data_IF_270229852643
#
_entry.id   IF_270229852643
#
_cell.length_a   1.000
_cell.length_b   1.000
_cell.length_c   1.000
_cell.angle_alpha   90.00
_cell.angle_beta   90.00
_cell.angle_gamma   90.00
#
_symmetry.space_group_name_H-M   'P 1'
#
loop_
_entity.id
_entity.type
_entity.pdbx_description
1 polymer ?
#
# COMPACT_ATOMS: atom_id res chain seq x y z
N UNK A 1 19.37 -11.11 18.58
CA UNK A 1 18.05 -11.05 17.62
C UNK A 1 17.58 -9.81 17.08
N UNK A 2 17.78 -9.63 16.14
CA UNK A 2 16.71 -7.90 16.40
C UNK A 2 15.37 -8.23 16.24
N UNK A 3 14.60 -7.18 17.19
CA UNK A 3 13.17 -7.81 17.04
C UNK A 3 12.93 -6.80 16.16
N UNK A 4 11.52 -7.25 14.98
CA UNK A 4 11.31 -6.42 14.00
C UNK A 4 10.65 -5.39 14.59
N UNK A 5 10.52 -4.18 13.69
CA UNK A 5 10.38 -2.99 14.31
C UNK A 5 8.84 -2.24 13.03
N UNK A 6 7.87 -1.76 13.67
CA UNK A 6 7.16 -1.29 12.75
C UNK A 6 7.28 0.89 12.96
N UNK A 7 7.26 1.70 11.89
CA UNK A 7 7.76 2.79 11.63
C UNK A 7 6.81 3.44 11.09
N UNK A 8 5.70 4.85 11.73
CA UNK A 8 4.33 5.41 11.20
C UNK A 8 5.12 6.50 10.77
N UNK A 9 5.72 7.35 9.84
CA UNK A 9 5.34 8.67 9.58
C UNK A 9 3.63 9.29 9.34
N UNK A 10 3.00 9.80 9.98
CA UNK A 10 1.82 10.57 10.13
C UNK A 10 1.50 12.15 10.11
N UNK A 11 0.82 12.78 9.20
CA UNK A 11 1.15 14.03 9.33
C UNK A 11 -0.14 14.32 8.12
N UNK A 12 -0.50 15.53 7.16
CA UNK A 12 -0.91 15.93 6.47
C UNK A 12 -0.64 15.95 5.06
N UNK A 13 -1.07 15.82 4.23
CA UNK A 13 -0.08 16.22 3.08
C UNK A 13 0.28 17.67 2.92
N UNK A 14 1.85 17.31 2.17
CA UNK A 14 2.68 18.41 2.30
C UNK A 14 3.58 18.81 3.08
N UNK A 15 2.96 18.09 4.63
CA UNK A 15 4.10 18.30 6.09
C UNK A 15 5.72 17.66 6.09
N UNK A 16 6.29 17.28 4.76
CA UNK A 16 7.82 16.87 4.47
C UNK A 16 7.44 15.54 5.25
N UNK A 17 6.55 15.17 5.15
CA UNK A 17 6.58 13.38 5.82
C UNK A 17 7.81 12.49 4.86
N UNK A 18 8.06 12.70 3.72
CA UNK A 18 8.96 11.98 2.75
C UNK A 18 10.01 12.67 2.68
N UNK A 19 10.63 14.06 3.16
CA UNK A 19 11.52 14.51 3.76
C UNK A 19 12.46 14.06 4.47
N UNK A 20 11.63 13.29 5.40
CA UNK A 20 12.22 12.69 6.43
C UNK A 20 13.25 11.29 6.12
N UNK A 21 12.29 10.62 4.69
CA UNK A 21 13.25 9.82 4.48
C UNK A 21 14.14 10.08 3.93
N UNK A 22 14.63 11.39 2.91
CA UNK A 22 15.70 11.98 2.89
C UNK A 22 17.19 12.09 3.60
N UNK A 23 16.49 12.05 5.47
CA UNK A 23 17.15 12.28 5.95
C UNK A 23 17.92 11.13 7.12
N UNK A 24 17.11 10.19 6.80
CA UNK A 24 16.85 9.05 8.14
C UNK A 24 17.74 8.06 6.79
N UNK A 25 18.90 7.22 7.55
CA UNK A 25 19.43 6.09 7.04
C UNK A 25 18.63 5.15 6.30
N UNK A 26 18.62 4.86 5.51
CA UNK A 26 18.03 3.89 4.93
C UNK A 26 17.96 2.56 5.49
N UNK A 27 19.07 1.87 6.48
CA UNK A 27 19.30 0.51 6.58
C UNK A 27 18.17 0.94 8.45
N UNK A 28 17.86 2.08 8.76
CA UNK A 28 16.67 2.06 9.69
C UNK A 28 15.03 2.34 9.31
N UNK A 29 14.94 2.62 7.95
CA UNK A 29 13.73 2.26 7.73
C UNK A 29 13.38 0.52 7.41
N UNK A 30 14.33 -0.23 7.28
CA UNK A 30 13.79 -1.00 6.35
C UNK A 30 12.77 -0.94 4.90
N UNK A 31 11.44 -1.73 4.64
CA UNK A 31 10.73 -1.26 3.66
C UNK A 31 9.88 0.10 4.14
N UNK A 32 9.75 0.51 2.47
CA UNK A 32 8.88 1.78 3.01
C UNK A 32 7.93 1.71 2.19
N UNK A 33 6.42 2.05 2.95
CA UNK A 33 5.53 2.33 2.07
C UNK A 33 4.63 3.35 2.24
N UNK A 34 4.11 3.85 1.10
CA UNK A 34 3.97 5.13 0.49
C UNK A 34 2.74 5.27 -0.41
N UNK A 35 1.70 5.48 0.31
CA UNK A 35 0.70 4.56 -0.97
C UNK A 35 0.44 5.91 -2.24
N UNK A 36 0.87 7.08 -2.06
CA UNK A 36 0.84 8.19 -3.40
C UNK A 36 1.77 7.67 -4.24
N UNK A 37 3.11 7.02 -3.39
CA UNK A 37 4.08 6.16 -4.72
C UNK A 37 3.61 5.35 -5.60
N UNK A 38 2.70 4.26 -4.20
CA UNK A 38 2.09 3.46 -4.81
C UNK A 38 0.74 3.65 -5.85
N UNK A 39 0.41 4.38 -5.63
CA UNK A 39 -0.73 5.25 -6.49
C UNK A 39 0.17 5.66 -8.15
N UNK A 40 1.13 6.40 -8.38
CA UNK A 40 2.15 6.98 -9.15
C UNK A 40 2.56 5.47 -9.48
N UNK A 41 2.99 4.48 -8.93
CA UNK A 41 3.41 3.30 -10.41
C UNK A 41 2.56 2.69 -10.95
N UNK A 42 0.67 2.34 -10.25
CA UNK A 42 -0.01 1.78 -10.60
C UNK A 42 -0.39 2.75 -11.74
N UNK A 43 -0.71 3.95 -11.74
CA UNK A 43 -0.96 5.00 -12.76
C UNK A 43 0.01 5.29 -13.80
N UNK A 44 1.74 4.50 -13.65
CA UNK A 44 2.36 4.14 -14.83
C UNK A 44 2.36 3.26 -15.65
N UNK A 45 2.45 2.32 -15.25
CA UNK A 45 2.33 0.91 -14.86
C UNK A 45 1.41 -0.13 -15.37
N UNK A 46 -0.26 0.39 -15.04
CA UNK A 46 -1.39 -0.56 -14.70
C UNK A 46 -0.89 -1.81 -13.73
N UNK A 47 -0.21 -1.31 -13.18
CA UNK A 47 0.43 -3.11 -12.14
C UNK A 47 1.25 -1.99 -10.85
N UNK A 48 0.76 -3.49 -9.41
CA UNK A 48 1.72 -3.07 -8.71
C UNK A 48 2.87 -4.24 -8.69
N UNK A 49 4.28 -4.27 -8.10
CA UNK A 49 5.11 -5.25 -8.16
C UNK A 49 5.46 -5.77 -6.86
N UNK A 50 5.09 -6.32 -6.23
CA UNK A 50 4.68 -7.10 -5.02
C UNK A 50 6.97 -7.55 -4.47
N UNK A 51 7.15 -7.27 -5.85
CA UNK A 51 8.78 -7.72 -5.50
C UNK A 51 9.48 -6.56 -5.02
N UNK A 52 8.77 -5.32 -5.30
CA UNK A 52 9.75 -4.52 -4.55
C UNK A 52 9.51 -4.01 -2.71
N UNK A 53 8.51 -4.86 -2.52
CA UNK A 53 8.53 -5.10 -0.75
C UNK A 53 8.89 -6.61 -0.37
N UNK A 54 9.14 -7.38 -1.18
CA UNK A 54 9.59 -8.69 -0.84
C UNK A 54 8.39 -9.70 -0.10
N UNK A 55 7.66 -9.01 -0.30
CA UNK A 55 6.35 -10.20 -0.30
C UNK A 55 5.42 -10.50 -2.21
N UNK A 56 5.02 -12.04 -1.70
CA UNK A 56 3.83 -12.34 -2.54
C UNK A 56 2.74 -12.51 -2.56
N UNK A 57 1.94 -12.33 -3.56
CA UNK A 57 0.05 -13.00 -3.29
C UNK A 57 -0.48 -13.36 -4.37
N UNK A 58 -1.45 -14.06 -4.19
CA UNK A 58 -2.29 -14.82 -4.93
C UNK A 58 -3.48 -13.93 -5.35
N UNK A 59 -4.04 -14.07 -6.59
CA UNK A 59 -5.44 -13.65 -6.77
C UNK A 59 -6.20 -13.38 -5.66
N UNK A 60 -6.89 -14.66 -5.31
CA UNK A 60 -7.57 -14.97 -4.25
C UNK A 60 -7.23 -14.45 -3.12
N UNK A 61 -5.77 -14.01 -2.31
CA UNK A 61 -5.34 -13.49 -1.29
C UNK A 61 -5.74 -11.85 -1.45
N UNK A 62 -5.67 -11.30 -2.72
CA UNK A 62 -5.97 -9.72 -3.33
C UNK A 62 -7.25 -9.59 -3.33
N UNK A 63 -8.65 -10.71 -3.63
CA UNK A 63 -9.53 -10.28 -3.58
C UNK A 63 -10.48 -10.46 -2.18
N UNK A 64 -9.41 -12.02 -1.49
CA UNK A 64 -10.44 -11.84 -0.06
C UNK A 64 -9.65 -10.67 0.63
N UNK A 65 -9.00 -10.09 0.70
CA UNK A 65 -8.51 -8.44 1.26
C UNK A 65 -8.85 -7.30 1.15
N UNK A 66 -9.01 -7.11 -0.81
CA UNK A 66 -9.92 -6.25 -1.23
C UNK A 66 -11.30 -5.93 -0.80
N UNK A 67 -12.13 -6.99 -0.79
CA UNK A 67 -13.59 -6.74 -0.77
C UNK A 67 -14.04 -6.99 0.79
N UNK A 68 -12.98 -7.43 1.32
CA UNK A 68 -13.49 -7.24 3.18
C UNK A 68 -12.82 -5.68 3.62
N UNK A 69 -12.15 -5.27 2.89
CA UNK A 69 -11.91 -3.67 3.16
C UNK A 69 -12.71 -2.62 3.32
N UNK A 70 -12.75 -2.10 4.77
CA UNK A 70 -13.98 -0.91 4.67
C UNK A 70 -13.98 -0.25 3.77
N UNK A 71 -12.72 0.91 3.03
CA UNK A 71 -12.92 1.76 2.38
C UNK A 71 -13.27 1.08 0.97
N UNK A 72 -12.88 0.13 0.23
CA UNK A 72 -13.57 -0.56 -1.11
C UNK A 72 -15.32 -0.44 -0.55
N UNK A 73 -15.67 -0.90 0.36
CA UNK A 73 -16.76 -1.12 0.53
C UNK A 73 -17.65 0.35 0.74
N UNK A 74 -17.19 1.31 1.55
CA UNK A 74 -17.63 2.70 1.40
C UNK A 74 -17.60 3.46 0.16
N UNK A 75 -16.44 3.30 -0.38
CA UNK A 75 -16.31 3.31 -2.02
C UNK A 75 -16.79 2.91 -2.85
N UNK A 76 -17.84 1.70 -2.76
CA UNK A 76 -18.27 0.58 -3.45
C UNK A 76 -17.72 0.43 -5.29
N UNK A 77 -16.00 0.20 -4.83
CA UNK A 77 -14.72 -0.70 -5.32
C UNK A 77 -15.24 -1.49 -5.81
N UNK A 78 -16.61 -2.46 -4.96
CA UNK A 78 -16.30 -4.36 -5.23
C UNK A 78 -16.27 -4.51 -6.44
N UNK A 79 -16.73 -3.91 -7.16
CA UNK A 79 -16.75 -4.73 -9.00
C UNK A 79 -15.58 -4.71 -9.32
N UNK A 80 -15.18 -3.53 -9.03
CA UNK A 80 -13.75 -3.49 -9.96
C UNK A 80 -12.70 -4.04 -8.95
N UNK A 81 -12.64 -4.64 -7.84
CA UNK A 81 -11.94 -5.27 -7.39
C UNK A 81 -11.86 -6.97 -7.41
N UNK A 82 -12.86 -7.16 -8.20
CA UNK A 82 -13.16 -8.59 -9.01
C UNK A 82 -12.23 -8.67 -10.21
N UNK A 83 -11.70 -7.45 -10.55
CA UNK A 83 -11.04 -7.15 -11.83
C UNK A 83 -9.47 -7.28 -12.10
N UNK A 84 -9.15 -6.90 -10.41
CA UNK A 84 -7.74 -7.36 -10.24
C UNK A 84 -7.32 -8.87 -10.44
N UNK A 85 -6.13 -9.00 -10.96
CA UNK A 85 -5.25 -10.00 -11.03
C UNK A 85 -4.03 -10.19 -10.90
N UNK A 86 -3.29 -11.67 -10.02
CA UNK A 86 -1.99 -11.81 -9.78
C UNK A 86 -0.93 -12.13 -11.10
N UNK A 87 -0.63 -11.95 -11.81
CA UNK A 87 0.62 -12.41 -12.40
C UNK A 87 2.35 -11.94 -12.33
N UNK A 88 3.04 -13.13 -12.44
CA UNK A 88 4.79 -12.31 -12.19
C UNK A 88 4.75 -11.83 -10.88
N UNK A 89 4.25 -12.01 -10.05
CA UNK A 89 4.07 -11.28 -8.66
C UNK A 89 3.67 -9.47 -8.38
N UNK A 90 2.64 -9.64 -9.44
CA UNK A 90 2.50 -7.83 -9.72
C UNK A 90 1.19 -7.85 -9.70
N UNK A 91 0.39 -7.20 -8.69
CA UNK A 91 -1.25 -6.86 -8.91
C UNK A 91 -1.66 -5.96 -10.10
N UNK A 92 -2.15 -6.73 -11.08
CA UNK A 92 -2.74 -5.58 -12.46
C UNK A 92 -3.96 -5.00 -12.32
N UNK A 93 -3.81 -3.64 -12.69
CA UNK A 93 -5.07 -2.73 -12.05
C UNK A 93 -5.54 -2.64 -14.05
N UNK A 94 -5.65 -3.15 -14.84
CA UNK A 94 -5.41 -2.72 -16.46
C UNK A 94 -6.83 -2.60 -16.66
N UNK A 95 -7.48 -3.54 -16.42
CA UNK A 95 -8.74 -3.19 -16.40
C UNK A 95 -9.98 -2.53 -15.24
N UNK A 96 -9.45 -1.56 -14.78
CA UNK A 96 -10.07 -0.39 -13.96
C UNK A 96 -9.47 0.86 -13.74
N UNK A 97 -10.04 1.78 -13.42
CA UNK A 97 -9.77 3.18 -13.47
C UNK A 97 -9.09 3.67 -11.93
N UNK A 98 -7.77 3.34 -11.62
CA UNK A 98 -7.46 3.64 -10.16
C UNK A 98 -7.85 4.97 -9.55
N UNK A 99 -7.70 4.84 -7.91
CA UNK A 99 -8.18 6.14 -7.35
C UNK A 99 -7.23 5.57 -6.41
N UNK A 100 -7.18 7.04 -5.38
CA UNK A 100 -6.03 6.70 -4.19
C UNK A 100 -6.71 5.63 -3.09
N UNK A 101 -8.24 5.23 -3.05
CA UNK A 101 -8.73 4.43 -2.54
C UNK A 101 -7.58 2.68 -2.55
N UNK A 102 -7.40 2.51 -4.03
CA UNK A 102 -6.89 1.37 -4.31
C UNK A 102 -5.15 1.37 -4.06
N UNK A 103 -4.72 2.63 -3.65
CA UNK A 103 -3.66 2.37 -3.35
C UNK A 103 -3.11 2.36 -1.70
N UNK A 104 -4.36 3.21 -1.07
CA UNK A 104 -4.56 3.17 0.30
C UNK A 104 -4.63 1.29 0.68
N UNK A 105 -5.48 0.69 -0.13
CA UNK A 105 -5.83 -0.42 0.41
C UNK A 105 -4.47 -1.64 0.37
N UNK A 106 -3.74 -1.07 -0.81
CA UNK A 106 -2.62 -1.68 -1.01
C UNK A 106 -1.59 -1.49 -0.13
N UNK A 107 -1.50 -0.34 0.28
CA UNK A 107 -0.69 -0.13 1.08
C UNK A 107 -0.70 -1.09 2.68
N UNK A 108 -1.96 -0.92 3.15
CA UNK A 108 -2.43 -1.73 3.82
C UNK A 108 -2.58 -3.48 3.76
N UNK A 109 -2.26 -3.90 2.64
CA UNK A 109 -2.13 -5.28 2.24
C UNK A 109 -0.68 -5.70 2.88
N UNK A 110 0.51 -4.84 2.02
CA UNK A 110 1.57 -4.52 2.02
C UNK A 110 2.19 -4.78 3.46
N UNK A 111 1.52 -4.26 4.34
CA UNK A 111 1.77 -3.70 6.09
C UNK A 111 0.86 -5.16 6.56
N UNK A 112 0.02 -5.63 6.11
CA UNK A 112 -0.26 -7.04 6.59
C UNK A 112 0.75 -8.25 6.42
N UNK A 113 1.30 -8.33 5.35
CA UNK A 113 1.88 -9.30 4.74
C UNK A 113 3.55 -9.17 5.07
N UNK A 114 3.63 -7.67 5.54
CA UNK A 114 5.30 -7.64 6.54
C UNK A 114 5.08 -7.57 7.98
N UNK A 115 3.93 -7.89 8.15
CA UNK A 115 3.80 -8.33 9.85
C UNK A 115 3.51 -9.67 10.04
N UNK A 116 3.06 -10.59 9.28
CA UNK A 116 2.93 -12.00 9.05
C UNK A 116 4.37 -12.60 8.89
N UNK A 117 4.94 -11.98 7.93
CA UNK A 117 6.63 -12.15 7.69
C UNK A 117 7.38 -11.96 8.76
N UNK A 118 7.52 -10.99 9.58
CA UNK A 118 8.20 -10.29 10.91
C UNK A 118 8.90 -9.60 10.40
N UNK A 119 8.90 -8.54 9.32
CA UNK A 119 10.16 -7.80 8.51
C UNK A 119 9.39 -6.49 9.44
N UNK A 120 10.78 -5.85 9.42
CA UNK A 120 10.85 -4.56 9.87
C UNK A 120 10.20 -3.37 8.30
N UNK A 121 9.26 -2.67 8.73
CA UNK A 121 9.10 -1.78 7.70
C UNK A 121 8.89 -0.07 8.21
N UNK A 122 8.94 0.65 7.24
CA UNK A 122 8.25 2.02 7.39
C UNK A 122 7.14 2.42 6.52
N UNK A 123 5.82 3.23 7.58
CA UNK A 123 5.20 3.54 6.01
C UNK A 123 4.35 5.11 6.35
N UNK A 124 4.19 5.83 6.04
CA UNK A 124 3.30 6.87 6.27
C UNK A 124 1.92 6.60 5.74
N UNK A 125 1.17 7.57 6.70
CA UNK A 125 0.03 7.72 6.28
C UNK A 125 -0.70 9.09 6.56
N UNK A 126 -1.75 9.78 6.02
CA UNK A 126 -2.48 11.13 6.04
C UNK A 126 -3.21 10.85 7.35
N UNK A 127 -3.50 11.68 8.65
CA UNK A 127 -4.74 11.83 9.85
C UNK A 127 -5.58 12.16 8.73
N UNK A 128 -6.68 11.58 8.61
CA UNK A 128 -7.74 12.05 8.24
C UNK A 128 -8.73 13.52 8.76
N UNK A 129 -8.37 14.57 8.47
CA UNK A 129 -9.54 15.85 9.07
C UNK A 129 -11.08 15.43 8.35
N UNK A 130 -12.02 15.57 8.68
CA UNK A 130 -13.47 15.33 8.07
C UNK A 130 -13.66 16.26 7.33
N UNK A 131 -12.81 17.40 6.35
CA UNK A 131 -12.93 18.09 5.34
C UNK A 131 -12.66 17.52 4.18
N UNK A 132 -12.13 15.95 4.23
CA UNK A 132 -11.73 15.21 3.04
C UNK A 132 -12.85 13.76 3.00
N UNK A 133 -13.59 14.10 3.59
CA UNK A 133 -14.86 12.94 3.47
C UNK A 133 -16.17 13.61 2.48
#
# INVERSE_FOLDING_TARGET
MNTPRVRMFAGPNGSGKSTLNTILNENLLGIYINADEIEKEIRKFDFLNLSNYNINATTEEIHSFFMHHSLIQKADLSNETRRLSVSDNKISFFEIIVNSYFASVCADFIRHKLLELKVSFTFETVMSSEDKV
#
